data_IF_614902931151
#
_entry.id   IF_614902931151
#
_cell.length_a   1.000
_cell.length_b   1.000
_cell.length_c   1.000
_cell.angle_alpha   90.00
_cell.angle_beta   90.00
_cell.angle_gamma   90.00
#
_symmetry.space_group_name_H-M   'P 1'
#
loop_
_entity.id
_entity.type
_entity.pdbx_description
1 polymer ?
#
# COMPACT_ATOMS: atom_id res chain seq x y z
N UNK A 1 20.02 24.54 9.30
CA UNK A 1 18.78 24.52 9.79
C UNK A 1 17.91 23.70 9.07
N UNK A 2 17.52 22.60 9.96
CA UNK A 2 16.57 21.44 9.08
C UNK A 2 15.05 21.51 9.98
N UNK A 3 13.84 22.32 8.78
CA UNK A 3 13.30 22.55 8.62
C UNK A 3 12.57 20.65 9.20
N UNK A 4 12.08 20.53 10.24
CA UNK A 4 11.13 19.58 10.48
C UNK A 4 9.55 19.97 9.80
N UNK A 5 9.19 19.11 8.79
CA UNK A 5 7.64 19.26 8.50
C UNK A 5 7.51 18.42 9.56
N UNK A 6 6.54 18.69 10.46
CA UNK A 6 5.98 17.82 11.44
C UNK A 6 4.90 17.36 10.58
N UNK A 7 4.58 16.04 9.85
CA UNK A 7 3.67 15.38 8.96
C UNK A 7 2.54 15.43 10.52
N UNK A 8 1.36 16.27 10.36
CA UNK A 8 0.41 15.86 11.59
C UNK A 8 0.20 14.31 11.86
N UNK A 9 0.02 14.33 13.52
CA UNK A 9 -0.65 13.20 13.64
C UNK A 9 -1.90 12.14 13.04
N UNK A 10 -1.71 11.29 12.81
CA UNK A 10 -3.16 10.49 12.47
C UNK A 10 -4.07 11.17 13.30
N UNK A 11 -5.45 11.69 13.04
CA UNK A 11 -6.65 12.51 13.73
C UNK A 11 -7.70 11.74 13.39
N UNK A 12 -7.88 10.75 14.00
CA UNK A 12 -9.29 10.63 14.13
C UNK A 12 -10.46 11.41 13.44
N UNK A 13 -11.00 11.65 12.40
CA UNK A 13 -11.63 11.95 11.54
C UNK A 13 -12.78 11.43 11.41
N UNK A 14 -14.28 11.67 11.80
CA UNK A 14 -16.26 11.16 11.48
C UNK A 14 -15.75 11.67 9.87
N UNK A 15 -16.01 10.52 8.93
CA UNK A 15 -16.62 10.97 7.75
C UNK A 15 -17.49 9.87 7.32
N UNK A 16 -18.35 10.47 6.37
CA UNK A 16 -19.46 9.44 5.89
C UNK A 16 -19.12 8.86 4.86
N UNK A 17 -18.88 7.85 4.76
CA UNK A 17 -18.84 6.49 3.20
C UNK A 17 -20.00 6.07 2.92
N UNK A 18 -20.32 5.72 1.90
CA UNK A 18 -21.07 5.20 1.05
C UNK A 18 -20.49 3.79 0.48
N UNK A 19 -20.99 2.75 0.86
CA UNK A 19 -20.35 1.31 0.44
C UNK A 19 -21.97 0.43 0.84
N UNK A 20 -21.73 -0.84 -0.06
CA UNK A 20 -22.82 -1.87 0.04
C UNK A 20 -24.35 -1.68 0.35
N UNK A 21 -24.53 -0.64 -0.68
CA UNK A 21 -25.47 0.63 -0.67
C UNK A 21 -26.60 1.31 0.41
N UNK A 22 -25.45 1.81 1.32
CA UNK A 22 -25.93 2.25 2.71
C UNK A 22 -24.66 3.34 3.10
N UNK A 23 -25.47 4.41 3.97
CA UNK A 23 -23.96 5.33 4.17
C UNK A 23 -23.75 5.06 5.73
N UNK A 24 -22.60 4.88 5.46
CA UNK A 24 -21.85 4.90 7.18
C UNK A 24 -21.09 5.55 7.61
N UNK A 25 -20.69 6.18 9.44
CA UNK A 25 -20.22 6.74 9.71
C UNK A 25 -18.50 5.76 9.95
N UNK A 26 -17.84 6.32 9.57
CA UNK A 26 -16.45 6.60 9.75
C UNK A 26 -15.77 6.87 10.68
N UNK A 27 -15.27 6.36 11.81
CA UNK A 27 -14.74 7.17 13.01
C UNK A 27 -12.76 6.20 13.12
N UNK A 28 -12.69 5.66 12.27
CA UNK A 28 -11.35 4.95 12.15
C UNK A 28 -10.17 6.11 12.35
N UNK A 29 -9.18 5.71 12.14
CA UNK A 29 -7.53 6.72 11.91
C UNK A 29 -7.98 7.05 10.24
N UNK A 30 -6.64 7.81 9.85
CA UNK A 30 -7.12 7.95 8.44
C UNK A 30 -5.36 7.85 8.26
N UNK A 31 -5.13 7.34 6.95
CA UNK A 31 -3.29 6.82 7.07
C UNK A 31 -2.97 7.43 5.71
N UNK A 32 -1.99 8.03 5.99
CA UNK A 32 -1.05 8.63 4.49
C UNK A 32 -0.37 7.43 3.92
N UNK A 33 -0.46 7.71 2.93
CA UNK A 33 0.00 6.66 1.64
C UNK A 33 1.27 7.11 0.89
N UNK A 34 2.19 6.23 0.99
CA UNK A 34 3.60 6.44 0.40
C UNK A 34 3.80 5.15 -0.24
N UNK A 35 4.05 5.23 -1.98
CA UNK A 35 4.41 4.09 -3.10
C UNK A 35 5.78 5.11 -3.15
N UNK A 36 6.53 3.74 -3.17
CA UNK A 36 8.18 3.94 -3.66
C UNK A 36 9.17 4.83 -3.36
N UNK A 37 8.57 5.31 -2.05
CA UNK A 37 9.12 6.52 -1.09
C UNK A 37 8.18 8.14 -1.85
N UNK A 38 6.98 7.95 -2.19
CA UNK A 38 6.65 9.18 -3.23
C UNK A 38 5.31 9.11 -1.97
N UNK A 39 4.37 10.16 -1.74
CA UNK A 39 3.18 10.44 -1.31
C UNK A 39 2.25 10.76 -1.34
N UNK A 40 1.17 9.27 -2.15
CA UNK A 40 0.48 9.52 -2.71
C UNK A 40 -0.97 10.02 -1.98
N UNK A 41 -1.81 11.18 -2.81
CA UNK A 41 -2.90 11.63 -2.68
C UNK A 41 -4.10 11.47 -2.98
N UNK A 42 -4.47 10.06 -2.82
CA UNK A 42 -6.22 9.70 -3.40
C UNK A 42 -6.92 10.46 -2.45
N UNK A 43 -7.75 10.35 -3.66
CA UNK A 43 -9.09 10.95 -3.35
C UNK A 43 -9.77 10.65 -2.00
N UNK A 44 -9.85 9.25 -1.90
CA UNK A 44 -10.04 8.41 -0.30
C UNK A 44 -9.29 7.66 0.09
N UNK A 45 -8.68 8.36 0.83
CA UNK A 45 -7.33 7.94 1.82
C UNK A 45 -7.07 6.42 1.99
N UNK A 46 -6.30 5.51 2.74
CA UNK A 46 -6.27 4.38 3.42
C UNK A 46 -7.22 4.58 4.30
N UNK A 47 -8.41 3.31 4.50
CA UNK A 47 -9.11 3.27 5.75
C UNK A 47 -8.98 1.53 6.36
N UNK A 48 -9.56 1.98 7.69
CA UNK A 48 -9.06 0.62 8.78
C UNK A 48 -10.80 -0.04 8.60
N UNK A 49 -10.59 -1.09 7.93
CA UNK A 49 -12.21 -2.18 8.04
C UNK A 49 -11.85 -3.53 8.52
N UNK A 50 -12.72 -3.79 9.79
CA UNK A 50 -12.15 -5.01 10.48
C UNK A 50 -10.63 -5.61 10.34
N UNK A 51 -9.89 -4.24 10.97
CA UNK A 51 -8.75 -4.26 11.63
C UNK A 51 -8.12 -4.41 10.49
N UNK A 52 -8.07 -4.22 9.34
CA UNK A 52 -7.33 -4.67 8.04
C UNK A 52 -7.31 -3.25 7.19
N UNK A 53 -6.17 -2.40 6.56
CA UNK A 53 -6.09 -1.66 6.04
C UNK A 53 -6.84 -2.11 4.64
N UNK A 54 -7.70 -1.32 4.00
CA UNK A 54 -8.25 -0.91 2.63
C UNK A 54 -7.63 -0.11 1.85
N UNK A 55 -7.00 -0.44 0.53
CA UNK A 55 -6.06 0.87 0.05
C UNK A 55 -6.62 1.23 -1.15
N UNK A 56 -6.55 2.06 -2.05
CA UNK A 56 -7.26 2.63 -3.41
C UNK A 56 -6.44 1.61 -4.35
N UNK A 57 -6.92 0.65 -4.97
CA UNK A 57 -6.19 0.06 -5.41
C UNK A 57 -5.44 0.61 -7.21
N UNK A 58 -5.82 1.26 -7.35
CA UNK A 58 -5.57 1.87 -9.01
C UNK A 58 -3.92 2.97 -8.26
N UNK A 59 -4.48 3.50 -7.57
CA UNK A 59 -3.02 4.13 -7.07
C UNK A 59 -1.91 3.84 -6.70
N UNK A 60 -2.30 2.48 -5.81
CA UNK A 60 -1.28 1.73 -5.75
C UNK A 60 -0.45 1.11 -6.88
N UNK A 61 -0.96 0.53 -7.75
CA UNK A 61 -0.68 -0.51 -8.86
C UNK A 61 -0.22 0.31 -9.67
N UNK A 62 -0.64 1.70 -10.22
CA UNK A 62 -0.16 2.39 -11.72
C UNK A 62 1.19 2.96 -10.99
N UNK A 63 1.24 3.19 -9.40
CA UNK A 63 2.61 3.70 -9.32
C UNK A 63 3.58 2.63 -9.14
N UNK A 64 3.60 1.72 -9.06
CA UNK A 64 3.95 0.69 -9.24
C UNK A 64 4.70 -0.48 -10.94
N UNK A 65 4.22 0.67 -11.52
CA UNK A 65 4.18 -0.04 -13.07
C UNK A 65 3.10 -0.92 -13.28
N UNK A 66 2.36 -1.39 -12.82
CA UNK A 66 0.42 -2.12 -13.27
C UNK A 66 -0.18 -1.59 -13.80
N UNK A 67 -1.00 -2.25 -14.71
CA UNK A 67 -2.27 -1.33 -15.59
C UNK A 67 -3.34 -2.40 -14.73
N UNK A 68 -4.63 -1.18 -14.13
CA UNK A 68 -5.57 -1.33 -13.37
C UNK A 68 -7.50 -1.15 -14.11
N UNK A 69 -7.46 -2.21 -14.47
CA UNK A 69 -8.71 -2.38 -14.97
C UNK A 69 -9.63 -2.88 -14.47
N UNK A 70 -11.26 -2.44 -14.78
CA UNK A 70 -12.10 -2.23 -13.87
C UNK A 70 -13.05 -2.69 -14.57
N UNK A 71 -14.10 -3.90 -14.27
CA UNK A 71 -15.26 -4.71 -15.62
C UNK A 71 -16.44 -4.13 -14.63
N UNK A 72 -17.07 -3.04 -15.25
CA UNK A 72 -18.73 -2.95 -14.63
C UNK A 72 -19.71 -4.13 -14.90
N UNK A 73 -19.75 -4.54 -15.72
CA UNK A 73 -20.75 -5.72 -15.74
C UNK A 73 -20.35 -6.80 -14.44
N UNK A 74 -19.23 -7.50 -14.63
CA UNK A 74 -19.15 -8.35 -13.82
C UNK A 74 -18.45 -7.79 -12.55
N UNK A 75 -18.23 -6.79 -11.68
CA UNK A 75 -17.86 -6.05 -10.69
C UNK A 75 -16.11 -6.91 -10.28
N UNK A 76 -15.53 -6.70 -11.33
CA UNK A 76 -13.99 -7.20 -11.88
C UNK A 76 -13.42 -6.57 -11.49
N UNK A 77 -12.11 -6.43 -10.78
CA UNK A 77 -10.74 -5.54 -11.05
C UNK A 77 -9.74 -6.48 -11.71
N UNK A 78 -9.40 -6.47 -12.59
CA UNK A 78 -7.96 -6.56 -13.05
C UNK A 78 -6.97 -5.86 -12.71
N UNK A 79 -5.58 -6.74 -12.42
CA UNK A 79 -4.42 -6.16 -12.39
C UNK A 79 -3.24 -6.32 -13.46
N UNK A 80 -2.65 -5.98 -13.99
CA UNK A 80 -1.86 -6.37 -14.84
C UNK A 80 -0.30 -5.94 -14.73
N UNK A 81 0.89 -6.89 -14.74
CA UNK A 81 2.08 -6.61 -14.98
C UNK A 81 2.57 -6.95 -15.67
N UNK A 82 4.18 -7.29 -16.30
CA UNK A 82 4.77 -8.52 -17.26
C UNK A 82 5.17 -9.50 -15.63
N UNK A 83 5.10 -9.01 -14.62
CA UNK A 83 4.91 -10.18 -13.22
C UNK A 83 4.04 -10.63 -12.98
N UNK A 84 2.83 -10.06 -12.68
CA UNK A 84 2.01 -10.91 -12.10
C UNK A 84 0.64 -10.38 -12.67
N UNK A 85 -0.76 -11.52 -12.79
CA UNK A 85 -1.70 -11.05 -13.27
C UNK A 85 -3.01 -11.07 -11.95
N UNK A 86 -3.24 -10.33 -11.16
CA UNK A 86 -4.24 -10.39 -10.51
C UNK A 86 -6.03 -10.07 -11.02
N UNK A 87 -6.80 -11.17 -10.28
CA UNK A 87 -7.98 -10.85 -10.73
C UNK A 87 -9.44 -11.11 -9.41
N UNK A 88 -9.50 -10.04 -9.14
CA UNK A 88 -10.62 -9.86 -8.00
C UNK A 88 -11.77 -9.80 -8.13
N UNK A 89 -12.55 -9.80 -7.38
CA UNK A 89 -14.31 -9.50 -7.71
C UNK A 89 -14.45 -8.51 -6.52
N UNK A 90 -15.77 -7.52 -6.58
CA UNK A 90 -16.17 -6.74 -5.64
C UNK A 90 -17.20 -7.66 -4.64
N UNK A 91 -16.84 -7.61 -3.19
CA UNK A 91 -17.82 -8.03 -2.37
C UNK A 91 -17.35 -9.99 -2.22
N UNK A 92 -16.28 -10.26 -2.92
CA UNK A 92 -15.89 -11.79 -2.88
C UNK A 92 -14.66 -11.58 -2.32
N UNK A 93 -14.25 -13.23 -1.71
CA UNK A 93 -13.05 -13.69 -0.72
C UNK A 93 -12.47 -14.28 -1.75
N UNK A 94 -12.84 -14.36 -2.80
CA UNK A 94 -11.65 -15.16 -3.92
C UNK A 94 -11.01 -14.63 -4.78
N UNK A 95 -9.55 -14.46 -4.78
CA UNK A 95 -8.97 -14.32 -5.95
C UNK A 95 -7.92 -14.64 -6.85
N UNK A 96 -8.03 -14.75 -8.57
CA UNK A 96 -6.97 -15.53 -8.96
C UNK A 96 -5.74 -15.03 -9.38
N UNK A 97 -4.39 -15.24 -8.84
CA UNK A 97 -3.31 -14.76 -8.84
C UNK A 97 -2.65 -15.63 -10.06
N UNK A 98 -1.76 -15.05 -10.72
CA UNK A 98 -1.47 -15.61 -12.51
C UNK A 98 -2.30 -17.31 -12.37
N UNK A 99 -3.58 -16.71 -12.50
CA UNK A 99 -5.05 -18.15 -12.49
C UNK A 99 -5.19 -19.03 -11.41
N UNK A 100 -4.04 -19.08 -10.61
CA UNK A 100 -4.28 -20.06 -9.65
C UNK A 100 -5.36 -18.99 -8.52
N UNK A 101 -6.25 -19.95 -8.02
CA UNK A 101 -6.97 -19.77 -6.91
C UNK A 101 -6.97 -19.41 -5.85
N UNK A 102 -7.07 -18.39 -5.54
CA UNK A 102 -6.32 -18.26 -3.61
C UNK A 102 -7.87 -17.55 -3.08
N UNK A 103 -7.68 -17.24 -1.65
CA UNK A 103 -9.09 -16.97 -0.82
C UNK A 103 -8.12 -15.68 -0.26
N UNK A 104 -8.51 -14.64 -0.23
CA UNK A 104 -8.65 -13.65 0.29
C UNK A 104 -8.70 -13.97 1.87
N UNK A 105 -7.87 -13.40 2.95
CA UNK A 105 -7.66 -14.08 4.04
C UNK A 105 -8.87 -13.17 5.06
N UNK A 106 -8.91 -12.73 6.43
CA UNK A 106 -9.22 -12.19 6.99
C UNK A 106 -11.20 -11.62 6.54
N UNK A 107 -11.81 -12.57 6.02
CA UNK A 107 -12.95 -12.30 5.88
C UNK A 107 -13.37 -10.43 4.81
N UNK A 108 -12.10 -9.52 4.55
CA UNK A 108 -12.10 -8.34 4.16
C UNK A 108 -11.28 -8.51 2.70
N UNK A 109 -12.42 -8.18 2.06
CA UNK A 109 -12.96 -8.20 0.55
C UNK A 109 -12.99 -6.94 -0.13
N UNK A 110 -12.51 -7.04 -1.34
CA UNK A 110 -12.53 -5.71 -1.90
C UNK A 110 -14.20 -4.84 -1.99
N UNK A 111 -14.39 -3.30 -2.15
CA UNK A 111 -15.10 -3.14 -2.20
C UNK A 111 -15.11 -1.91 -2.87
N UNK A 112 -16.46 -1.09 -3.26
CA UNK A 112 -16.61 -0.04 -4.13
C UNK A 112 -16.79 1.04 -3.00
N UNK A 113 -15.90 2.18 -2.27
CA UNK A 113 -16.59 2.98 -1.37
C UNK A 113 -16.36 4.49 -1.90
N UNK A 114 -17.00 5.40 -1.31
CA UNK A 114 -16.70 7.01 -1.70
C UNK A 114 -16.98 7.78 -0.54
N UNK A 115 -16.37 8.85 -0.04
CA UNK A 115 -17.06 9.55 0.69
C UNK A 115 -18.25 10.58 0.36
N UNK A 116 -19.55 11.07 0.91
CA UNK A 116 -20.56 10.96 0.40
C UNK A 116 -20.54 12.25 -0.54
N UNK A 117 -21.18 12.24 -1.83
CA UNK A 117 -20.93 13.10 -3.05
C UNK A 117 -19.43 13.72 -3.60
N UNK A 118 -18.75 12.43 -3.41
CA UNK A 118 -17.19 12.19 -3.42
C UNK A 118 -17.24 11.19 -4.69
N UNK A 119 -15.85 10.32 -5.48
CA UNK A 119 -15.71 9.93 -5.97
C UNK A 119 -15.45 8.28 -5.61
N UNK A 120 -16.05 7.19 -6.31
CA UNK A 120 -16.50 5.77 -5.95
C UNK A 120 -14.73 5.36 -6.11
N UNK A 121 -14.00 4.59 -5.27
CA UNK A 121 -13.09 4.25 -5.48
C UNK A 121 -12.84 2.68 -5.38
N UNK A 122 -12.38 1.97 -5.78
CA UNK A 122 -12.15 0.16 -5.72
C UNK A 122 -11.07 0.48 -4.68
N UNK A 123 -11.82 -0.35 -3.70
CA UNK A 123 -11.05 -0.32 -2.02
C UNK A 123 -9.98 -2.43 -1.89
N UNK A 124 -8.97 -2.28 -1.40
CA UNK A 124 -8.27 -3.47 -1.42
C UNK A 124 -7.40 -3.27 -0.59
N UNK A 125 -7.97 -5.12 0.32
CA UNK A 125 -6.64 -5.52 1.18
C UNK A 125 -5.63 -5.22 0.98
N UNK A 126 -4.77 -4.13 1.28
CA UNK A 126 -3.12 -4.03 1.07
C UNK A 126 -2.18 -4.99 1.37
N UNK A 127 -2.65 -5.76 2.43
CA UNK A 127 -1.38 -6.81 2.90
C UNK A 127 -1.93 -8.05 1.71
N UNK A 128 -2.69 -8.37 1.73
CA UNK A 128 -3.19 -9.69 0.74
C UNK A 128 -2.64 -9.37 -0.59
N UNK A 129 -2.82 -7.88 -0.81
CA UNK A 129 -2.09 -7.97 -2.43
C UNK A 129 -0.16 -7.50 -2.08
N UNK A 130 0.06 -7.19 -1.54
CA UNK A 130 1.35 -6.94 -1.13
C UNK A 130 1.89 -8.49 -0.79
N UNK A 131 1.33 -9.56 -0.29
CA UNK A 131 2.16 -10.23 0.07
C UNK A 131 2.00 -11.41 -0.93
N UNK A 132 1.47 -11.57 -1.88
CA UNK A 132 0.66 -12.22 -2.90
C UNK A 132 1.56 -11.62 -4.35
N UNK A 133 2.01 -10.35 -4.63
CA UNK A 133 3.18 -9.91 -6.09
C UNK A 133 4.19 -9.66 -5.38
N UNK A 134 4.50 -9.64 -4.06
CA UNK A 134 5.78 -9.49 -3.76
C UNK A 134 6.13 -7.98 -3.22
N UNK A 135 5.05 -7.31 -3.14
CA UNK A 135 4.96 -5.58 -2.38
C UNK A 135 5.81 -5.48 -1.21
N UNK A 136 6.61 -5.38 -0.69
CA UNK A 136 6.63 -4.78 0.62
C UNK A 136 5.80 -3.86 1.37
N UNK A 137 5.01 -4.22 2.70
CA UNK A 137 4.06 -3.14 3.08
C UNK A 137 4.30 -3.26 4.76
N UNK A 138 4.62 -1.60 4.88
CA UNK A 138 4.89 -1.28 6.28
C UNK A 138 3.64 -0.33 6.91
N UNK A 139 3.34 -0.61 8.28
CA UNK A 139 2.42 0.74 9.06
C UNK A 139 2.80 1.31 9.77
N UNK A 140 3.52 2.45 9.23
CA UNK A 140 4.22 3.26 10.49
C UNK A 140 2.84 4.04 11.18
N UNK A 141 3.02 3.75 12.51
CA UNK A 141 1.99 4.05 13.43
C UNK A 141 2.39 5.57 13.71
N UNK A 142 3.63 5.54 13.85
CA UNK A 142 4.47 6.97 14.36
C UNK A 142 4.03 8.32 13.73
N UNK A 143 4.10 8.04 12.39
CA UNK A 143 3.81 8.81 11.39
C UNK A 143 2.29 8.81 10.98
N UNK A 144 1.53 7.53 11.10
CA UNK A 144 0.13 7.37 10.33
C UNK A 144 -0.15 7.62 9.24
N UNK A 145 1.24 6.72 8.47
CA UNK A 145 1.31 6.32 7.12
C UNK A 145 1.23 4.63 6.62
N UNK A 146 0.84 4.76 5.53
CA UNK A 146 0.91 2.85 5.44
C UNK A 146 1.98 2.84 3.81
N UNK A 147 3.57 2.31 4.09
CA UNK A 147 4.13 2.71 3.58
C UNK A 147 4.33 1.69 2.36
N UNK A 148 4.49 1.62 1.26
CA UNK A 148 4.71 0.12 -0.28
C UNK A 148 5.65 0.62 -0.67
N UNK A 149 5.99 -0.80 -1.10
CA UNK A 149 7.40 -0.49 -1.49
C UNK A 149 7.77 -1.68 -2.81
N UNK A 150 7.92 -1.62 -4.11
CA UNK A 150 7.92 -2.48 -4.58
C UNK A 150 9.45 -2.97 -4.76
N UNK A 151 10.48 -2.71 -4.48
CA UNK A 151 11.89 -2.72 -4.66
C UNK A 151 12.34 -3.89 -3.40
N UNK A 152 11.25 -4.06 -2.74
CA UNK A 152 11.51 -4.79 -1.10
C UNK A 152 12.83 -3.90 -0.52
N UNK A 153 12.23 -3.15 0.88
CA UNK A 153 12.96 -2.12 1.53
C UNK A 153 14.54 -2.68 1.95
N UNK A 154 15.18 -1.73 1.02
CA UNK A 154 16.72 -1.94 1.45
C UNK A 154 16.95 -1.30 2.29
N UNK A 155 16.85 -1.96 3.70
CA UNK A 155 17.23 -0.42 5.17
C UNK A 155 18.89 -0.26 4.67
N UNK A 156 19.11 0.66 4.59
CA UNK A 156 20.42 1.40 4.24
C UNK A 156 20.80 1.34 5.34
N UNK A 157 21.12 0.50 6.74
CA UNK A 157 21.70 1.28 7.45
C UNK A 157 22.97 2.45 7.58
N UNK A 158 22.68 3.80 7.76
CA UNK A 158 23.11 4.69 7.63
C UNK A 158 24.04 4.48 8.73
N UNK A 159 24.64 3.56 9.65
CA UNK A 159 25.12 3.05 10.75
C UNK A 159 26.36 2.19 10.32
N UNK A 160 26.69 2.08 9.05
CA UNK A 160 27.64 0.75 8.99
C UNK A 160 29.05 1.77 9.11
N UNK A 161 29.73 1.83 10.33
CA UNK A 161 31.11 2.64 10.78
C UNK A 161 31.98 1.75 9.15
N UNK A 162 32.47 2.24 8.79
CA UNK A 162 33.56 1.73 7.61
C UNK A 162 34.40 1.01 8.28
N UNK A 163 34.55 -0.79 8.54
CA UNK A 163 34.99 -1.05 9.50
C UNK A 163 36.62 -1.06 8.70
N UNK A 164 37.92 -0.88 10.41
CA UNK A 164 38.47 -0.34 10.14
C UNK A 164 39.75 -1.82 9.04
N UNK A 165 39.78 -2.23 8.71
CA UNK A 165 40.18 -3.53 8.14
C UNK A 165 41.03 -3.40 6.89
N UNK A 166 40.18 -2.54 6.14
CA UNK A 166 41.19 -2.50 5.05
C UNK A 166 42.19 -1.21 4.82
N UNK A 167 43.16 -1.20 6.16
CA UNK A 167 44.55 -0.33 5.56
C UNK A 167 45.50 -1.18 6.05
N UNK A 168 45.79 -1.96 4.23
CA UNK A 168 46.96 -2.74 4.40
C UNK A 168 48.31 -2.26 4.51
N UNK A 169 49.04 -2.19 4.92
CA UNK A 169 50.05 -1.27 4.89
C UNK A 169 51.10 -2.20 3.94
N UNK A 170 51.30 -0.66 2.82
CA UNK A 170 52.38 -1.20 1.87
C UNK A 170 53.58 -1.72 2.54
N UNK A 171 54.39 -2.43 1.92
CA UNK A 171 56.03 -2.76 3.09
C UNK A 171 56.42 -1.36 2.01
N UNK A 172 57.47 -1.01 2.97
CA UNK A 172 58.49 0.25 2.93
C UNK A 172 59.14 -0.62 1.67
N UNK A 173 59.63 -0.17 0.54
CA UNK A 173 60.59 -0.50 -0.42
C UNK A 173 61.96 0.00 -0.31
N UNK A 174 62.80 -0.24 0.93
CA UNK A 174 64.38 0.52 1.13
C UNK A 174 65.02 -0.38 0.11
N UNK A 175 66.09 0.48 -0.82
CA UNK A 175 66.78 0.35 -1.07
C UNK A 175 67.71 1.98 -1.14
#
# INVERSE_FOLDING_TARGET
MFLFCSVGFASAQTMMLEYDGGTHEYKGEIYALVVNNQLINPPLSPIIFNDRALVPVREIFEEVGATVNYINDTQTIEVSSDEYDVVMRINDNVAYINGEKTNIPDNVVPKLISKVGGETKTMVPVRFISETIGLDVKFDSEDGAILIDSDGYVISDENQEPSIDDVVPQPDNCC
#
